data_IF_494667644129
#
_entry.id   IF_494667644129
#
_cell.length_a   1.000
_cell.length_b   1.000
_cell.length_c   1.000
_cell.angle_alpha   90.00
_cell.angle_beta   90.00
_cell.angle_gamma   90.00
#
_symmetry.space_group_name_H-M   'P 1'
#
loop_
_entity.id
_entity.type
_entity.pdbx_description
1 polymer ?
#
# COMPACT_ATOMS: atom_id res chain seq x y z
N UNK A 1 6.22 15.68 -16.59
CA UNK A 1 6.83 15.90 -18.42
C UNK A 1 7.35 14.38 -18.91
N UNK A 2 6.28 14.02 -19.53
CA UNK A 2 6.21 13.09 -20.54
C UNK A 2 5.45 13.78 -21.99
N UNK A 3 6.29 14.33 -23.22
CA UNK A 3 6.25 14.67 -24.59
C UNK A 3 5.45 13.28 -24.82
N UNK A 4 4.66 13.69 -25.93
CA UNK A 4 4.90 13.42 -27.78
C UNK A 4 3.80 14.33 -28.21
N UNK A 5 4.07 15.01 -28.84
CA UNK A 5 3.73 15.86 -30.78
C UNK A 5 1.90 15.11 -30.47
N UNK A 6 1.30 16.80 -30.56
CA UNK A 6 -0.27 16.77 -31.27
C UNK A 6 0.48 17.54 -32.84
N UNK A 7 -0.11 16.36 -33.87
CA UNK A 7 -0.44 17.36 -35.18
C UNK A 7 -1.91 17.63 -35.50
N UNK A 8 -1.79 18.35 -35.82
CA UNK A 8 -3.11 19.44 -36.12
C UNK A 8 -3.21 19.13 -37.31
N UNK A 9 -4.44 18.64 -37.83
CA UNK A 9 -5.27 18.67 -38.98
C UNK A 9 -6.68 19.33 -38.89
N UNK A 10 -7.16 20.29 -39.51
CA UNK A 10 -8.16 20.78 -39.42
C UNK A 10 -8.97 20.38 -40.44
N UNK A 11 -10.21 20.43 -39.84
CA UNK A 11 -11.35 19.89 -40.98
C UNK A 11 -12.48 20.90 -40.96
N UNK A 12 -12.80 21.47 -42.09
CA UNK A 12 -14.03 22.06 -42.09
C UNK A 12 -15.32 21.32 -42.33
N UNK A 13 -16.51 22.02 -41.69
CA UNK A 13 -17.85 21.42 -41.60
C UNK A 13 -18.80 21.20 -42.80
N UNK A 14 -19.51 19.82 -42.57
CA UNK A 14 -20.65 19.79 -43.46
C UNK A 14 -21.00 18.60 -43.81
N UNK A 15 -22.23 18.34 -43.08
CA UNK A 15 -22.71 16.99 -43.53
C UNK A 15 -23.62 16.68 -42.44
N UNK A 16 -25.30 16.50 -42.62
CA UNK A 16 -26.48 15.97 -41.61
C UNK A 16 -26.38 14.72 -41.98
N UNK A 17 -26.18 13.40 -41.04
CA UNK A 17 -26.26 12.25 -40.99
C UNK A 17 -27.16 12.31 -39.43
N UNK A 18 -28.39 11.87 -39.25
CA UNK A 18 -28.97 11.77 -38.05
C UNK A 18 -28.78 10.24 -38.10
N UNK A 19 -27.74 9.63 -37.04
CA UNK A 19 -27.45 8.27 -36.51
C UNK A 19 -27.18 8.03 -35.60
N UNK A 20 -28.15 7.31 -34.85
CA UNK A 20 -28.22 6.65 -33.15
C UNK A 20 -26.79 7.19 -32.36
N UNK A 21 -26.30 7.75 -31.67
CA UNK A 21 -26.00 7.76 -30.76
C UNK A 21 -26.00 7.48 -29.05
N UNK A 22 -26.59 6.46 -28.96
CA UNK A 22 -26.62 5.40 -27.42
C UNK A 22 -25.09 5.66 -26.98
N UNK A 23 -24.24 6.23 -27.13
CA UNK A 23 -22.77 6.70 -26.13
C UNK A 23 -23.17 6.86 -25.23
N UNK A 24 -23.20 6.05 -24.19
CA UNK A 24 -22.04 5.33 -23.97
C UNK A 24 -21.45 6.71 -22.51
N UNK A 25 -22.14 6.81 -21.64
CA UNK A 25 -21.44 7.22 -20.56
C UNK A 25 -19.88 6.08 -20.44
N UNK A 26 -18.82 6.68 -21.31
CA UNK A 26 -17.43 6.24 -21.01
C UNK A 26 -17.18 6.71 -19.23
N UNK A 27 -17.81 5.94 -18.34
CA UNK A 27 -17.41 6.63 -16.76
C UNK A 27 -15.73 6.05 -17.48
N UNK A 28 -14.77 7.17 -17.16
CA UNK A 28 -13.63 6.75 -16.96
C UNK A 28 -13.58 6.02 -15.30
N UNK A 29 -12.68 5.09 -15.68
CA UNK A 29 -12.62 4.28 -14.70
C UNK A 29 -11.49 4.77 -13.94
N UNK A 30 -12.19 5.59 -13.21
CA UNK A 30 -10.83 6.10 -12.29
C UNK A 30 -9.86 4.77 -11.44
N UNK A 31 -8.79 5.13 -12.40
CA UNK A 31 -7.83 4.14 -12.28
C UNK A 31 -7.48 3.21 -10.71
N UNK A 32 -7.61 2.10 -10.42
CA UNK A 32 -7.77 1.43 -9.48
C UNK A 32 -6.42 1.90 -8.31
N UNK A 33 -7.39 2.03 -6.88
CA UNK A 33 -6.57 2.41 -5.77
C UNK A 33 -5.81 0.92 -5.61
N UNK A 34 -4.36 0.60 -6.06
CA UNK A 34 -3.72 -0.18 -5.62
C UNK A 34 -2.92 0.19 -4.16
N UNK A 35 -3.19 1.54 -3.41
CA UNK A 35 -2.16 2.07 -2.44
C UNK A 35 -3.54 2.51 -1.44
N UNK A 36 -3.17 2.12 -0.55
CA UNK A 36 -4.35 2.46 0.56
C UNK A 36 -3.32 3.32 2.08
N UNK A 37 -3.71 4.45 2.74
CA UNK A 37 -2.88 5.10 3.75
C UNK A 37 -3.95 5.37 4.74
N UNK A 38 -3.17 5.03 6.07
CA UNK A 38 -3.52 5.39 7.21
C UNK A 38 -3.12 6.36 8.42
N UNK A 39 -3.45 7.35 8.69
CA UNK A 39 -3.00 8.46 10.12
C UNK A 39 -3.31 7.44 11.19
N UNK A 40 -2.96 6.96 12.65
CA UNK A 40 -3.16 6.51 13.92
C UNK A 40 -2.32 7.13 14.53
N UNK A 41 -2.58 7.75 15.75
CA UNK A 41 -1.71 8.79 16.66
C UNK A 41 -0.75 9.44 16.08
N UNK A 42 0.11 9.01 16.26
CA UNK A 42 1.41 9.86 15.48
C UNK A 42 2.13 9.19 14.62
N UNK A 43 1.50 8.31 14.04
CA UNK A 43 2.11 7.09 12.61
C UNK A 43 1.25 7.73 11.20
N UNK A 44 2.18 6.99 10.52
CA UNK A 44 1.61 7.06 9.03
C UNK A 44 1.98 5.62 8.45
N UNK A 45 0.49 5.23 8.13
CA UNK A 45 0.76 3.59 7.19
C UNK A 45 0.90 3.52 6.28
N UNK A 46 1.30 3.71 5.13
CA UNK A 46 1.20 3.98 3.70
C UNK A 46 1.25 1.63 2.93
N UNK A 47 0.01 1.01 2.43
CA UNK A 47 0.46 0.02 1.61
C UNK A 47 0.46 0.22 0.37
N UNK A 48 1.07 -0.83 -0.42
CA UNK A 48 0.82 -0.50 -1.84
C UNK A 48 1.04 -1.98 -2.49
N UNK A 49 0.14 -2.25 -3.10
CA UNK A 49 0.22 -3.31 -4.53
C UNK A 49 1.70 -3.75 -5.01
N UNK A 50 2.13 -4.77 -5.00
CA UNK A 50 3.37 -4.96 -5.48
C UNK A 50 2.64 -5.67 -6.99
N UNK A 51 3.40 -5.82 -8.52
CA UNK A 51 2.90 -6.65 -9.02
C UNK A 51 3.19 -8.18 -8.49
N UNK A 52 2.19 -9.19 -8.83
CA UNK A 52 2.53 -10.37 -8.25
C UNK A 52 3.31 -11.40 -9.49
N UNK A 53 4.44 -12.05 -9.12
CA UNK A 53 5.17 -13.02 -9.71
C UNK A 53 4.68 -13.73 -9.14
N UNK A 54 4.18 -15.00 -9.79
CA UNK A 54 3.84 -16.27 -8.97
C UNK A 54 2.83 -16.67 -7.73
N UNK A 55 1.44 -16.19 -7.86
CA UNK A 55 0.19 -16.66 -7.28
C UNK A 55 0.20 -16.12 -5.84
N UNK A 56 0.77 -15.62 -5.56
CA UNK A 56 1.56 -14.58 -3.79
C UNK A 56 0.52 -13.42 -4.00
N UNK A 57 0.26 -12.69 -2.90
CA UNK A 57 -0.11 -11.36 -3.01
C UNK A 57 1.42 -10.69 -2.07
N UNK A 58 1.93 -9.67 -2.86
CA UNK A 58 3.23 -8.99 -2.51
C UNK A 58 2.48 -7.78 -1.92
N UNK A 59 2.96 -6.88 -1.25
CA UNK A 59 2.22 -5.68 -0.64
C UNK A 59 3.67 -5.06 -0.08
N UNK A 60 3.80 -3.83 -0.64
CA UNK A 60 5.09 -3.03 0.34
C UNK A 60 4.68 -2.33 1.48
N UNK A 61 4.58 -2.14 2.90
CA UNK A 61 3.97 -1.25 3.75
C UNK A 61 5.43 -0.60 3.86
N UNK A 62 4.85 1.00 3.98
CA UNK A 62 5.92 1.83 4.91
C UNK A 62 5.33 2.40 5.91
N UNK A 63 6.08 2.61 6.94
CA UNK A 63 5.84 3.08 8.29
C UNK A 63 6.62 4.34 8.64
N UNK A 64 6.02 5.60 8.85
CA UNK A 64 6.77 6.83 9.21
C UNK A 64 5.96 7.72 10.34
N UNK A 65 6.60 8.54 11.10
CA UNK A 65 6.27 9.48 12.00
C UNK A 65 5.57 10.69 11.18
N UNK A 66 4.58 10.97 11.50
CA UNK A 66 3.22 12.07 11.09
C UNK A 66 4.20 13.20 10.93
N UNK A 67 5.13 13.44 12.03
CA UNK A 67 5.89 14.74 12.31
C UNK A 67 7.44 14.74 11.63
N UNK A 68 7.47 13.47 10.66
CA UNK A 68 8.87 13.60 9.87
C UNK A 68 9.72 12.95 11.03
N UNK A 69 10.03 12.12 12.22
CA UNK A 69 11.13 12.13 12.93
C UNK A 69 11.51 10.43 12.38
N UNK A 70 12.52 10.11 13.07
CA UNK A 70 13.19 8.90 12.71
C UNK A 70 12.12 8.12 13.38
N UNK A 71 11.52 6.93 12.86
CA UNK A 71 10.63 6.46 13.51
C UNK A 71 11.07 5.12 14.93
N UNK A 72 12.60 4.54 14.23
CA UNK A 72 12.79 3.59 15.47
C UNK A 72 13.49 4.28 16.51
N UNK A 73 13.89 5.28 16.15
CA UNK A 73 14.06 6.51 17.25
C UNK A 73 13.30 7.16 18.07
N UNK A 74 12.02 7.67 17.47
CA UNK A 74 10.54 7.72 18.33
C UNK A 74 10.24 6.57 19.54
N UNK A 75 10.88 5.46 19.58
CA UNK A 75 10.50 3.81 20.26
C UNK A 75 11.51 3.50 21.19
N UNK A 76 12.26 4.28 21.55
CA UNK A 76 13.91 3.39 21.97
C UNK A 76 14.30 4.84 23.01
N UNK A 77 14.14 4.02 23.75
CA UNK A 77 15.22 4.90 24.96
C UNK A 77 16.59 4.70 25.31
N UNK A 78 17.38 4.49 24.38
CA UNK A 78 18.96 3.98 24.09
C UNK A 78 18.85 3.36 23.10
N UNK A 79 20.16 2.56 23.20
CA UNK A 79 20.96 1.94 22.03
C UNK A 79 20.00 0.38 22.09
N UNK A 80 20.33 -0.04 23.56
CA UNK A 80 19.69 -1.30 23.69
C UNK A 80 18.09 -1.96 23.16
N UNK A 81 17.20 -0.71 23.29
CA UNK A 81 16.10 -0.38 22.92
C UNK A 81 16.19 -0.57 21.34
N UNK A 82 16.47 0.79 20.98
CA UNK A 82 16.53 0.65 19.75
C UNK A 82 17.09 -0.65 18.58
N UNK A 83 17.97 -1.99 19.00
CA UNK A 83 18.63 -2.83 18.50
C UNK A 83 17.30 -3.40 19.05
N UNK A 84 16.55 -3.65 19.88
CA UNK A 84 15.50 -4.62 20.18
C UNK A 84 14.07 -4.52 19.22
N UNK A 85 14.24 -2.99 19.11
CA UNK A 85 12.80 -2.76 18.35
C UNK A 85 13.44 -2.66 16.42
N UNK A 86 14.46 -2.98 16.33
CA UNK A 86 14.76 -2.92 14.94
C UNK A 86 14.62 -4.26 15.19
N UNK A 87 14.88 -5.52 16.08
CA UNK A 87 14.95 -6.89 15.67
C UNK A 87 13.51 -7.44 15.70
N UNK A 88 12.30 -6.53 16.28
CA UNK A 88 11.60 -6.89 16.72
C UNK A 88 10.85 -6.28 14.88
N UNK A 89 11.28 -5.47 14.22
CA UNK A 89 10.57 -5.34 13.00
C UNK A 89 11.49 -5.83 11.78
N UNK A 90 12.56 -6.49 11.65
CA UNK A 90 13.27 -7.34 10.77
C UNK A 90 12.29 -8.80 10.90
N UNK A 91 12.07 -8.73 12.25
CA UNK A 91 11.92 -11.17 12.52
C UNK A 91 10.38 -10.98 13.14
N UNK A 92 10.27 -10.43 13.77
CA UNK A 92 9.01 -10.72 15.38
C UNK A 92 7.65 -10.16 14.27
N UNK A 93 7.45 -8.81 13.59
CA UNK A 93 6.53 -7.89 12.58
C UNK A 93 5.78 -8.46 11.95
N UNK A 94 6.61 -9.90 11.23
CA UNK A 94 5.38 -10.40 10.70
C UNK A 94 4.18 -11.31 11.02
N UNK A 95 4.28 -11.77 12.23
CA UNK A 95 3.77 -12.11 13.39
C UNK A 95 2.04 -11.25 13.42
N UNK A 96 2.24 -10.19 13.30
CA UNK A 96 1.57 -9.01 13.35
C UNK A 96 0.45 -8.59 12.46
N UNK A 97 0.76 -9.01 11.31
CA UNK A 97 0.23 -8.68 10.01
C UNK A 97 -0.33 -9.66 9.09
N UNK A 98 -1.39 -9.16 8.74
CA UNK A 98 -2.68 -10.41 8.05
C UNK A 98 -3.45 -9.57 7.31
N UNK A 99 -3.99 -10.26 5.80
CA UNK A 99 -5.03 -10.00 5.14
C UNK A 99 -6.38 -10.53 5.66
N UNK A 100 -7.52 -9.60 6.25
CA UNK A 100 -8.48 -9.58 6.16
C UNK A 100 -9.48 -9.16 4.58
N UNK A 101 -10.08 -10.32 4.04
CA UNK A 101 -11.10 -10.36 3.50
C UNK A 101 -12.35 -11.00 3.01
N UNK A 102 -13.30 -10.15 3.51
CA UNK A 102 -14.68 -10.78 4.21
C UNK A 102 -14.56 -11.20 5.35
N UNK A 103 -14.61 -12.75 5.73
CA UNK A 103 -14.57 -13.19 6.95
C UNK A 103 -13.09 -14.16 6.54
N UNK A 104 -12.34 -13.86 6.01
CA UNK A 104 -10.81 -14.98 5.89
C UNK A 104 -9.88 -14.17 6.05
N UNK A 105 -8.97 -14.66 6.91
CA UNK A 105 -7.53 -13.78 7.07
C UNK A 105 -6.04 -14.90 6.96
N UNK A 106 -5.49 -14.44 5.97
CA UNK A 106 -4.71 -14.40 5.53
C UNK A 106 -3.31 -14.24 6.41
N UNK A 107 -2.51 -15.02 6.66
CA UNK A 107 -1.21 -14.33 7.22
C UNK A 107 -0.14 -14.15 6.80
N UNK A 108 0.53 -13.12 7.08
CA UNK A 108 1.77 -12.85 6.74
C UNK A 108 2.98 -14.11 6.29
N UNK A 109 3.36 -14.44 5.23
CA UNK A 109 4.00 -16.13 5.16
C UNK A 109 5.65 -15.28 4.90
N UNK A 110 5.55 -14.12 4.53
CA UNK A 110 6.85 -13.40 4.22
C UNK A 110 7.14 -11.99 4.67
N UNK A 111 7.94 -11.69 5.27
CA UNK A 111 8.53 -10.51 5.38
C UNK A 111 10.03 -9.87 5.52
N UNK A 112 10.32 -9.08 4.62
CA UNK A 112 11.70 -8.53 4.08
C UNK A 112 11.61 -6.86 4.69
N UNK A 113 12.18 -7.17 5.54
CA UNK A 113 12.36 -5.38 6.02
C UNK A 113 13.87 -4.61 5.95
N UNK A 114 13.30 -3.46 5.32
CA UNK A 114 14.39 -2.61 4.10
C UNK A 114 15.48 -1.69 5.13
N UNK A 115 16.37 -1.95 5.95
CA UNK A 115 16.80 -1.20 6.40
C UNK A 115 17.48 -0.10 5.60
N UNK A 116 16.86 1.62 5.47
CA UNK A 116 17.56 2.19 5.08
C UNK A 116 18.45 2.96 6.35
N UNK A 117 19.89 3.26 5.88
CA UNK A 117 21.11 3.77 6.91
C UNK A 117 20.22 4.64 7.36
N UNK A 118 19.68 5.67 7.85
CA UNK A 118 19.13 6.66 8.06
C UNK A 118 18.85 7.65 7.11
N UNK A 119 19.04 7.49 5.72
CA UNK A 119 18.52 7.94 4.59
C UNK A 119 17.29 8.54 4.40
N UNK A 120 15.97 7.65 5.42
CA UNK A 120 14.92 8.22 5.19
C UNK A 120 14.51 7.85 6.32
N UNK A 121 12.88 8.68 7.04
CA UNK A 121 12.49 8.34 8.03
C UNK A 121 11.29 7.70 8.08
N UNK A 122 10.71 6.86 6.48
CA UNK A 122 9.98 5.79 6.50
C UNK A 122 10.74 4.37 6.53
N UNK A 123 10.01 3.25 7.08
CA UNK A 123 10.62 2.11 7.27
C UNK A 123 9.85 1.17 6.29
N UNK A 124 10.54 0.24 5.52
CA UNK A 124 9.88 -0.31 4.23
C UNK A 124 9.73 -1.36 4.63
N UNK A 125 8.66 -2.31 4.15
CA UNK A 125 9.18 -3.90 4.36
C UNK A 125 8.26 -4.15 2.84
N UNK A 126 8.81 -5.67 2.26
CA UNK A 126 8.08 -6.07 1.39
C UNK A 126 7.16 -7.41 2.64
N UNK A 127 6.02 -7.66 2.35
CA UNK A 127 5.12 -8.16 2.88
C UNK A 127 4.47 -9.28 1.22
N UNK A 128 3.95 -10.64 1.97
CA UNK A 128 4.20 -11.79 0.87
C UNK A 128 3.42 -12.62 2.01
N UNK A 129 2.03 -12.65 1.34
CA UNK A 129 0.75 -13.78 1.63
C UNK A 129 0.54 -15.05 1.50
N UNK A 130 0.12 -15.67 2.69
CA UNK A 130 -0.74 -16.96 2.11
C UNK A 130 -2.24 -16.86 1.75
N UNK A 131 -2.85 -17.65 0.54
CA UNK A 131 -4.12 -17.48 -0.01
C UNK A 131 -4.10 -17.90 -1.32
N UNK A 132 -5.45 -17.91 -2.15
CA UNK A 132 -5.71 -17.37 -2.75
C UNK A 132 -5.62 -16.17 -3.75
N UNK A 133 -5.20 -16.08 -4.73
CA UNK A 133 -5.28 -14.52 -5.41
C UNK A 133 -6.50 -13.91 -5.33
N UNK A 134 -6.57 -12.97 -4.62
CA UNK A 134 -7.11 -11.89 -3.99
C UNK A 134 -8.07 -10.95 -5.36
N UNK A 135 -7.73 -10.99 -6.37
CA UNK A 135 -7.48 -9.92 -7.26
C UNK A 135 -9.10 -9.58 -7.95
N UNK A 136 -9.31 -8.85 -7.52
CA UNK A 136 -10.48 -8.24 -7.43
C UNK A 136 -11.82 -8.09 -6.37
N UNK A 137 -11.16 -8.50 -5.52
CA UNK A 137 -11.62 -8.54 -4.21
C UNK A 137 -11.53 -7.20 -2.90
N UNK A 138 -12.39 -6.93 -2.24
CA UNK A 138 -11.50 -5.80 -0.97
C UNK A 138 -10.86 -6.27 -0.24
N UNK A 139 -9.68 -5.94 0.56
CA UNK A 139 -8.85 -6.36 1.52
C UNK A 139 -8.75 -5.24 2.64
N UNK A 140 -8.15 -5.90 3.62
CA UNK A 140 -7.67 -4.83 4.36
C UNK A 140 -6.35 -5.58 4.85
N UNK A 141 -5.07 -4.84 4.80
CA UNK A 141 -4.04 -4.82 5.58
C UNK A 141 -4.07 -4.60 7.02
N UNK A 142 -4.17 -5.75 7.78
CA UNK A 142 -4.27 -5.79 9.13
C UNK A 142 -2.39 -5.60 9.85
N UNK A 143 -2.28 -4.47 10.91
CA UNK A 143 -1.46 -4.37 12.08
C UNK A 143 -2.37 -4.71 12.99
N UNK A 144 -1.88 -5.42 13.74
CA UNK A 144 -2.61 -5.93 15.06
C UNK A 144 -0.79 -6.33 16.22
N UNK A 145 -0.51 -4.61 16.45
CA UNK A 145 0.57 -4.42 17.46
C UNK A 145 0.21 -4.40 18.04
N UNK A 146 0.79 -4.48 19.59
CA UNK A 146 0.55 -3.47 20.84
C UNK A 146 1.70 -2.53 20.55
N UNK A 147 3.31 -2.72 20.21
CA UNK A 147 4.02 -1.52 19.93
C UNK A 147 3.60 -0.45 19.47
N UNK A 148 2.42 0.03 18.56
CA UNK A 148 1.99 1.44 18.49
C UNK A 148 1.17 1.83 18.95
N UNK A 149 0.68 1.11 20.67
CA UNK A 149 -0.70 2.17 21.24
C UNK A 149 -1.44 1.64 20.67
N UNK A 150 -2.07 2.06 19.50
CA UNK A 150 -3.38 2.08 18.87
C UNK A 150 -4.17 1.33 18.25
N UNK A 151 -4.02 -0.29 19.23
CA UNK A 151 -5.27 -1.27 18.77
C UNK A 151 -5.15 -1.53 17.50
N UNK A 152 -5.62 -2.55 16.72
CA UNK A 152 -4.98 -2.81 15.16
C UNK A 152 -5.67 -1.71 14.34
N UNK A 153 -4.87 -1.64 13.21
CA UNK A 153 -4.16 -0.64 12.64
C UNK A 153 -5.24 -1.55 11.22
N UNK A 154 -6.34 -1.08 10.46
CA UNK A 154 -7.00 -1.64 9.15
C UNK A 154 -6.57 -0.70 7.84
N UNK A 155 -5.73 -0.80 6.97
CA UNK A 155 -5.95 -0.01 5.93
C UNK A 155 -6.61 -0.53 4.85
N UNK A 156 -7.19 -0.46 3.91
CA UNK A 156 -8.43 -0.66 2.73
C UNK A 156 -7.50 -0.87 1.67
N UNK A 157 -7.20 -2.26 0.72
CA UNK A 157 -7.39 -2.28 -0.33
C UNK A 157 -8.03 -3.03 -1.53
N UNK A 158 -7.46 -2.04 -2.69
CA UNK A 158 -8.31 -2.99 -3.78
C UNK A 158 -7.43 -3.15 -4.40
N UNK A 159 -7.63 -5.16 -4.13
CA UNK A 159 -6.54 -5.59 -4.53
C UNK A 159 -6.98 -6.55 -6.23
#
# INVERSE_FOLDING_TARGET
MRGICNHTYGKRALGNVVLWAVLGLLTVSCGKRDTGSREVGRYRFSAKLMESAEKRQRLSLSLEMVNGQDFVASHSNGQDDKQRFLHYLSYAFEKDLYLEAGKEKFPCVFLHFERSFDLSPARRFSLGFSGKNLRGRTAKLVIDSDRFGTGPVKIPLDL
#
